data_IF_284896822220
#
_entry.id   IF_284896822220
#
_cell.length_a   1.000
_cell.length_b   1.000
_cell.length_c   1.000
_cell.angle_alpha   90.00
_cell.angle_beta   90.00
_cell.angle_gamma   90.00
#
_symmetry.space_group_name_H-M   'P 1'
#
loop_
_entity.id
_entity.type
_entity.pdbx_description
1 polymer ?
#
# COMPACT_ATOMS: atom_id res chain seq x y z
N UNK A 1 -15.95 -12.54 -10.97
CA UNK A 1 -15.31 -12.67 -12.16
C UNK A 1 -13.84 -12.58 -12.00
N UNK A 2 -13.13 -13.47 -12.16
CA UNK A 2 -11.86 -13.51 -12.17
C UNK A 2 -11.19 -13.20 -13.27
N UNK A 3 -10.76 -11.59 -13.82
CA UNK A 3 -10.04 -11.53 -15.06
C UNK A 3 -8.78 -11.99 -14.67
N UNK A 4 -8.27 -12.71 -16.10
CA UNK A 4 -6.70 -13.08 -16.40
C UNK A 4 -6.37 -11.85 -16.79
N UNK A 5 -5.69 -11.23 -16.15
CA UNK A 5 -4.58 -10.00 -16.74
C UNK A 5 -3.24 -10.28 -16.99
N UNK A 6 -2.78 -10.58 -17.85
CA UNK A 6 -1.14 -10.96 -18.25
C UNK A 6 0.19 -10.49 -17.37
N UNK A 7 0.27 -10.87 -16.46
CA UNK A 7 0.94 -10.86 -14.89
C UNK A 7 2.40 -10.48 -15.35
N UNK A 8 2.99 -10.64 -16.70
CA UNK A 8 4.46 -10.30 -16.57
C UNK A 8 4.89 -9.09 -15.87
N UNK A 9 5.41 -9.24 -15.12
CA UNK A 9 6.12 -8.18 -14.65
C UNK A 9 5.25 -7.01 -13.90
N UNK A 10 4.28 -7.63 -13.36
CA UNK A 10 3.20 -6.24 -12.58
C UNK A 10 3.11 -6.54 -11.33
N UNK A 11 3.34 -5.68 -10.43
CA UNK A 11 3.06 -5.66 -9.05
C UNK A 11 2.17 -4.86 -8.55
N UNK A 12 1.21 -5.63 -7.98
CA UNK A 12 -0.21 -5.32 -7.32
C UNK A 12 0.35 -5.28 -5.53
N UNK A 13 0.19 -3.77 -5.87
CA UNK A 13 -0.27 -3.41 -3.69
C UNK A 13 -1.37 -3.00 -3.84
N UNK A 14 -2.34 -3.72 -2.69
CA UNK A 14 -3.39 -3.64 -2.19
C UNK A 14 -3.07 -3.07 -0.55
N UNK A 15 -3.61 -1.81 -0.78
CA UNK A 15 -3.88 -1.22 0.90
C UNK A 15 -5.29 -1.35 1.17
N UNK A 16 -5.52 -1.98 2.08
CA UNK A 16 -6.98 -2.01 2.63
C UNK A 16 -6.97 -1.42 4.01
N UNK A 17 -7.93 0.08 4.08
CA UNK A 17 -8.14 0.34 5.65
C UNK A 17 -9.47 -0.07 5.82
N UNK A 18 -9.24 -0.67 7.41
CA UNK A 18 -10.64 -1.00 7.99
C UNK A 18 -10.48 -1.03 9.62
N UNK A 19 -11.17 -1.48 10.28
CA UNK A 19 -11.38 -1.96 11.67
C UNK A 19 -11.02 -3.36 11.45
N UNK A 20 -10.15 -4.00 12.29
CA UNK A 20 -9.71 -5.27 12.14
C UNK A 20 -10.38 -5.86 13.58
N UNK A 21 -10.47 -4.83 14.30
CA UNK A 21 -10.43 -5.88 15.93
C UNK A 21 -11.30 -5.07 16.97
N UNK A 22 -12.57 -5.40 17.63
CA UNK A 22 -13.89 -5.19 18.23
C UNK A 22 -14.09 -3.81 18.94
N UNK A 23 -12.65 -3.07 18.97
CA UNK A 23 -13.25 -2.14 19.62
C UNK A 23 -11.71 -1.05 19.69
N UNK A 24 -10.97 -1.32 18.37
CA UNK A 24 -9.36 -0.77 18.38
C UNK A 24 -9.21 0.14 17.16
N UNK A 25 -8.24 0.98 16.50
CA UNK A 25 -7.58 1.38 15.93
C UNK A 25 -8.17 0.98 14.41
N UNK A 26 -8.43 2.00 13.32
CA UNK A 26 -7.92 1.84 11.93
C UNK A 26 -6.99 0.67 11.57
N UNK A 27 -7.03 -0.44 11.48
CA UNK A 27 -6.18 -1.03 11.14
C UNK A 27 -5.96 -0.96 8.90
N UNK A 28 -4.28 -0.93 9.04
CA UNK A 28 -3.77 -0.99 7.42
C UNK A 28 -3.40 -2.24 7.06
N UNK A 29 -4.16 -3.02 6.23
CA UNK A 29 -3.85 -4.39 5.89
C UNK A 29 -2.97 -3.91 4.31
N UNK A 30 -1.56 -4.18 4.42
CA UNK A 30 -1.24 -4.32 3.11
C UNK A 30 -0.60 -5.81 2.22
N UNK A 31 -2.00 -5.84 1.20
CA UNK A 31 -1.83 -7.06 0.41
C UNK A 31 -1.21 -7.59 -0.47
N UNK A 32 -0.78 -8.34 -0.88
CA UNK A 32 0.08 -8.86 -2.35
C UNK A 32 -1.00 -9.84 -2.99
N UNK A 33 -1.93 -9.51 -3.85
CA UNK A 33 -2.33 -10.68 -4.43
C UNK A 33 -1.65 -11.19 -5.62
N UNK A 34 -0.78 -10.53 -5.82
CA UNK A 34 0.20 -10.99 -7.39
C UNK A 34 1.11 -12.32 -6.72
N UNK A 35 0.81 -13.36 -7.52
CA UNK A 35 1.80 -14.65 -7.38
C UNK A 35 3.44 -14.39 -7.41
N UNK A 36 3.83 -13.07 -8.15
CA UNK A 36 5.16 -12.82 -8.44
C UNK A 36 5.65 -11.85 -6.87
N UNK A 37 5.23 -11.97 -5.93
CA UNK A 37 5.87 -11.14 -4.84
C UNK A 37 5.86 -11.94 -3.86
N UNK A 38 7.08 -11.98 -2.61
CA UNK A 38 7.70 -13.52 -2.13
C UNK A 38 7.89 -12.52 -1.09
N UNK A 39 7.22 -12.65 0.48
CA UNK A 39 6.47 -13.90 0.28
C UNK A 39 5.08 -13.57 -0.04
N UNK A 40 4.14 -14.28 -0.41
CA UNK A 40 2.93 -14.20 -0.46
C UNK A 40 1.94 -13.93 0.57
N UNK A 41 1.10 -13.20 0.85
CA UNK A 41 0.31 -12.94 2.32
C UNK A 41 0.15 -11.18 2.19
N UNK A 42 -0.50 -11.01 3.27
CA UNK A 42 -1.10 -9.68 3.86
C UNK A 42 0.61 -9.37 4.85
N UNK A 43 0.81 -8.07 4.94
CA UNK A 43 1.86 -7.37 5.79
C UNK A 43 0.32 -6.51 6.68
N UNK A 44 0.01 -7.08 7.96
CA UNK A 44 -0.84 -6.31 8.79
C UNK A 44 0.12 -5.25 9.40
N UNK A 45 -0.14 -4.10 9.00
CA UNK A 45 0.40 -2.46 9.58
C UNK A 45 -1.12 -1.86 10.38
N UNK A 46 -1.04 -2.06 12.02
CA UNK A 46 -1.80 -1.60 12.99
C UNK A 46 -1.44 -0.47 13.18
N UNK A 47 -2.24 0.34 12.31
CA UNK A 47 -1.81 2.48 12.24
C UNK A 47 -2.85 3.20 13.14
N UNK A 48 -2.75 3.33 13.97
CA UNK A 48 -3.83 3.90 14.89
C UNK A 48 -4.01 5.26 14.57
N UNK A 49 -4.49 5.68 13.11
CA UNK A 49 -4.55 6.68 12.88
C UNK A 49 -5.48 7.14 11.77
N UNK A 50 -6.41 8.16 12.04
CA UNK A 50 -7.53 8.90 11.46
C UNK A 50 -6.90 9.15 9.88
N UNK A 51 -5.45 9.38 9.56
CA UNK A 51 -4.73 10.19 8.23
C UNK A 51 -3.73 9.21 8.20
N UNK A 52 -3.90 7.45 7.32
CA UNK A 52 -2.92 6.88 7.33
C UNK A 52 -1.96 7.22 5.88
N UNK A 53 -0.68 7.46 6.15
CA UNK A 53 -0.30 7.58 4.63
C UNK A 53 1.22 6.59 4.63
N UNK A 54 1.37 6.64 3.23
CA UNK A 54 2.00 5.01 2.73
C UNK A 54 2.74 5.31 1.87
N UNK A 55 4.48 5.23 1.66
CA UNK A 55 4.94 5.73 0.52
C UNK A 55 5.07 3.88 0.20
N UNK A 56 5.73 3.93 -1.28
CA UNK A 56 5.85 2.62 -1.61
C UNK A 56 7.24 2.75 -2.47
N UNK A 57 8.27 2.05 -2.23
CA UNK A 57 9.36 2.16 -3.16
C UNK A 57 9.77 0.98 -3.41
N UNK A 58 10.87 0.83 -4.61
CA UNK A 58 11.08 -0.39 -5.22
C UNK A 58 12.57 -0.55 -5.77
N UNK A 59 12.65 -1.19 -5.77
CA UNK A 59 14.41 -1.45 -6.80
C UNK A 59 14.43 -2.82 -7.68
N UNK A 60 14.72 -2.19 -8.81
CA UNK A 60 14.79 -2.94 -10.15
C UNK A 60 15.84 -3.79 -10.06
N UNK A 61 17.10 -3.47 -9.19
CA UNK A 61 18.16 -4.35 -9.70
C UNK A 61 18.00 -5.47 -8.51
N UNK A 62 17.99 -5.26 -7.01
CA UNK A 62 17.61 -6.13 -6.44
C UNK A 62 16.25 -6.89 -6.30
N UNK A 63 15.06 -6.49 -7.07
CA UNK A 63 14.44 -6.77 -7.35
C UNK A 63 13.58 -7.16 -5.93
N UNK A 64 13.21 -5.34 -5.03
CA UNK A 64 12.81 -5.91 -3.76
C UNK A 64 11.83 -4.43 -3.86
N UNK A 65 10.64 -4.65 -3.43
CA UNK A 65 9.60 -3.53 -2.75
C UNK A 65 9.81 -3.55 -1.27
N UNK A 66 9.67 -1.92 -0.78
CA UNK A 66 9.65 -1.85 1.01
C UNK A 66 8.29 -0.37 0.86
N UNK A 67 8.14 -0.46 1.98
CA UNK A 67 7.15 0.46 2.62
C UNK A 67 7.77 1.62 3.22
N UNK A 68 7.17 2.88 3.55
CA UNK A 68 7.22 4.27 4.33
C UNK A 68 5.62 4.07 5.17
N UNK A 69 5.62 4.00 6.53
CA UNK A 69 3.83 3.92 7.09
C UNK A 69 4.38 5.33 8.46
N UNK A 70 3.20 5.99 7.34
CA UNK A 70 3.24 7.32 9.08
C UNK A 70 5.08 8.01 9.03
N UNK A 71 5.76 7.92 8.19
CA UNK A 71 7.64 8.27 7.97
C UNK A 71 8.10 7.21 8.76
N UNK A 72 7.44 6.16 9.37
CA UNK A 72 8.70 4.93 9.73
C UNK A 72 8.64 4.03 8.53
N UNK A 73 10.63 3.93 8.09
CA UNK A 73 10.73 3.39 7.18
C UNK A 73 10.88 1.61 7.40
N UNK A 74 9.65 0.67 7.02
CA UNK A 74 9.80 -0.77 7.28
C UNK A 74 11.19 -1.72 6.46
N UNK A 75 11.63 -1.04 5.66
CA UNK A 75 12.66 -1.55 5.37
C UNK A 75 11.71 -2.31 3.79
N UNK A 76 12.63 -3.76 2.94
CA UNK A 76 12.68 -3.82 1.80
C UNK A 76 11.14 -5.29 2.64
N UNK A 77 10.04 -5.27 2.70
CA UNK A 77 9.12 -6.15 2.62
C UNK A 77 8.81 -7.32 2.19
N UNK A 78 8.85 -7.00 0.49
CA UNK A 78 8.78 -8.26 -0.68
C UNK A 78 10.01 -8.24 -1.59
N UNK A 79 10.09 -9.28 -2.39
CA UNK A 79 10.90 -9.48 -3.23
C UNK A 79 10.40 -9.95 -4.40
N UNK A 80 10.33 -9.95 -5.85
CA UNK A 80 10.03 -9.84 -6.93
C UNK A 80 10.96 -10.99 -7.76
N UNK A 81 10.51 -11.59 -8.90
CA UNK A 81 11.44 -12.55 -9.83
C UNK A 81 11.82 -11.86 -11.04
N UNK A 82 10.68 -11.41 -11.87
CA UNK A 82 10.35 -10.74 -12.92
C UNK A 82 10.85 -9.27 -12.78
N UNK A 83 11.78 -8.95 -13.53
CA UNK A 83 11.50 -7.18 -14.08
C UNK A 83 10.29 -6.64 -13.82
N UNK A 84 9.72 -5.43 -13.34
CA UNK A 84 8.59 -4.79 -13.45
C UNK A 84 8.44 -3.53 -14.66
N UNK A 85 7.65 -4.00 -15.24
CA UNK A 85 7.42 -3.38 -16.70
C UNK A 85 6.23 -2.51 -16.49
N UNK A 86 5.14 -2.63 -15.42
CA UNK A 86 4.13 -2.28 -15.35
C UNK A 86 3.87 -2.05 -13.89
N UNK A 87 2.90 -1.31 -13.28
CA UNK A 87 3.08 -1.32 -11.39
C UNK A 87 1.44 -0.87 -11.71
N UNK A 88 0.72 -1.80 -10.50
CA UNK A 88 -0.83 -1.51 -10.45
C UNK A 88 -1.01 -1.50 -8.87
N UNK A 89 -1.71 0.14 -8.93
CA UNK A 89 -2.44 -0.09 -7.52
C UNK A 89 -3.74 -0.16 -7.17
N UNK A 90 -3.75 -1.30 -5.94
CA UNK A 90 -5.45 -1.50 -5.82
C UNK A 90 -5.66 -0.96 -4.33
N UNK A 91 -6.63 -0.23 -4.32
CA UNK A 91 -6.81 0.49 -3.29
C UNK A 91 -8.13 0.36 -2.56
N UNK A 92 -8.33 -0.29 -1.49
CA UNK A 92 -9.73 -1.15 -1.05
C UNK A 92 -9.72 -0.47 0.52
N UNK A 93 -10.95 0.13 0.67
CA UNK A 93 -11.72 0.89 1.40
C UNK A 93 -12.56 -0.25 2.15
N UNK A 94 -12.50 -0.96 3.20
CA UNK A 94 -13.17 -1.90 4.25
C UNK A 94 -13.90 -1.67 5.53
N UNK A 95 -15.19 -1.59 5.18
CA UNK A 95 -15.94 -0.57 6.90
C UNK A 95 -16.37 -2.17 7.07
N UNK A 96 -16.33 -2.96 8.29
CA UNK A 96 -16.57 -4.32 8.55
C UNK A 96 -18.15 -4.13 9.05
N UNK A 97 -18.19 -3.23 9.67
CA UNK A 97 -19.43 -2.94 11.12
C UNK A 97 -20.42 -2.16 10.57
N UNK A 98 -20.71 -2.41 9.13
CA UNK A 98 -22.39 -1.58 8.54
C UNK A 98 -23.95 -1.91 9.20
N UNK A 99 -23.27 -3.06 10.47
CA UNK A 99 -24.62 -3.18 11.32
C UNK A 99 -23.78 -3.04 12.72
N UNK A 100 -24.34 -2.18 13.23
CA UNK A 100 -24.24 -1.67 14.43
C UNK A 100 -24.97 -0.23 14.62
N UNK A 101 -26.07 -0.13 15.52
CA UNK A 101 -26.52 1.27 16.30
C UNK A 101 -25.72 1.59 17.07
N UNK A 102 -25.09 2.99 16.17
CA UNK A 102 -24.54 4.15 17.17
C UNK A 102 -23.08 4.30 17.03
N UNK A 103 -22.08 4.16 15.87
CA UNK A 103 -21.58 4.77 15.74
C UNK A 103 -20.73 4.10 14.12
N UNK A 104 -21.59 4.22 13.27
CA UNK A 104 -20.34 3.93 11.73
C UNK A 104 -20.20 5.09 10.66
N UNK A 105 -19.69 5.03 10.33
CA UNK A 105 -19.31 6.18 9.48
C UNK A 105 -20.13 6.71 8.18
N UNK A 106 -21.67 6.75 8.67
CA UNK A 106 -23.15 7.01 7.93
C UNK A 106 -22.70 8.35 8.22
N UNK A 107 -22.56 9.42 6.66
CA UNK A 107 -22.28 10.92 6.29
C UNK A 107 -20.70 11.12 7.03
N UNK A 108 -19.71 10.56 6.72
CA UNK A 108 -18.50 10.63 6.61
C UNK A 108 -17.93 10.44 5.34
N UNK A 109 -17.12 11.31 5.08
CA UNK A 109 -16.48 11.22 3.96
C UNK A 109 -15.00 10.03 3.85
N UNK A 110 -14.79 9.21 3.03
CA UNK A 110 -13.41 8.60 2.83
C UNK A 110 -12.98 9.24 1.47
N UNK A 111 -11.80 9.52 1.98
CA UNK A 111 -11.10 10.04 0.22
C UNK A 111 -9.57 9.39 0.51
N UNK A 112 -9.14 9.01 -0.82
CA UNK A 112 -7.54 8.60 -0.86
C UNK A 112 -7.18 9.50 -1.86
N UNK A 113 -5.90 9.84 -1.55
CA UNK A 113 -5.10 10.52 -2.89
C UNK A 113 -4.11 9.57 -3.24
N UNK A 114 -3.59 9.83 -4.78
CA UNK A 114 -1.89 8.99 -4.97
C UNK A 114 -1.62 9.97 -5.51
N UNK A 115 -0.09 10.39 -4.25
CA UNK A 115 0.80 10.99 -4.76
C UNK A 115 2.17 10.53 -5.69
N UNK A 116 2.13 10.93 -6.88
CA UNK A 116 3.04 10.51 -7.88
C UNK A 116 4.32 11.94 -8.42
N UNK A 117 3.65 13.24 -8.03
CA UNK A 117 4.65 14.29 -7.80
C UNK A 117 5.64 14.70 -6.91
N UNK A 118 6.99 14.22 -7.28
CA UNK A 118 8.03 14.48 -6.09
C UNK A 118 7.89 15.55 -4.76
N UNK A 119 7.60 16.74 -5.52
CA UNK A 119 7.61 17.99 -4.75
C UNK A 119 6.59 17.44 -3.66
N UNK A 120 5.83 16.61 -3.58
CA UNK A 120 4.60 16.46 -2.53
C UNK A 120 4.76 15.13 -2.06
N UNK A 121 6.12 14.39 -2.26
CA UNK A 121 6.48 13.70 -1.57
C UNK A 121 7.60 13.79 -0.23
N UNK A 122 6.50 12.90 0.80
CA UNK A 122 7.25 13.69 2.38
C UNK A 122 7.84 12.60 3.15
N UNK A 123 8.04 11.30 2.41
CA UNK A 123 8.55 10.84 3.55
C UNK A 123 10.45 11.05 3.37
N UNK A 124 11.07 10.15 4.22
CA UNK A 124 12.48 9.72 4.25
C UNK A 124 12.73 8.94 3.23
N UNK A 125 13.28 8.47 2.10
CA UNK A 125 12.86 7.37 0.96
C UNK A 125 14.51 7.25 1.07
N UNK A 126 15.04 5.47 0.78
CA UNK A 126 16.72 5.32 0.73
C UNK A 126 17.20 6.26 -0.55
N UNK A 127 18.66 6.40 -0.19
CA UNK A 127 18.94 7.38 -0.84
C UNK A 127 19.67 6.42 -2.45
N UNK A 128 18.93 7.84 -3.68
CA UNK A 128 19.09 7.66 -4.63
C UNK A 128 17.62 7.10 -5.13
N UNK A 129 16.71 7.30 -4.64
CA UNK A 129 15.46 7.43 -4.78
C UNK A 129 14.86 8.43 -6.04
N UNK A 130 13.91 7.82 -6.74
CA UNK A 130 13.21 9.10 -7.96
C UNK A 130 11.76 8.82 -7.68
N UNK A 131 11.65 9.48 -8.30
CA UNK A 131 9.66 9.43 -8.61
C UNK A 131 9.66 8.78 -9.78
N UNK A 132 8.03 8.53 -10.18
CA UNK A 132 8.15 7.78 -11.70
C UNK A 132 8.59 8.55 -12.79
N UNK A 133 8.82 9.88 -12.63
CA UNK A 133 9.48 10.14 -13.74
C UNK A 133 11.15 10.51 -14.06
N UNK A 134 11.63 9.66 -12.93
CA UNK A 134 13.08 9.72 -13.14
C UNK A 134 14.08 10.60 -12.24
N UNK A 135 13.23 11.81 -11.18
CA UNK A 135 13.60 13.37 -10.84
C UNK A 135 13.71 12.57 -9.41
N UNK A 136 15.27 12.81 -8.97
CA UNK A 136 15.90 12.40 -7.28
C UNK A 136 14.35 12.77 -6.21
N UNK A 137 13.89 12.07 -5.59
CA UNK A 137 12.79 12.77 -4.26
C UNK A 137 14.37 12.97 -3.05
#
# INVERSE_FOLDING_TARGET
MAGTSNEEGVVVGAVSVGDEKNSGPTSMVMTNPSSELIPQGSNIEEAAVENIRVGIYYNQNTKKIGSIINGVNKGYQWTYTTPLNNFKFLIGVEIRRLVGVNNYPIGQNVSYEIISDHSKMQFNYPSGTTDICGTVI
#
